data_IF_411878941084
#
_entry.id   IF_411878941084
#
_cell.length_a   1.000
_cell.length_b   1.000
_cell.length_c   1.000
_cell.angle_alpha   90.00
_cell.angle_beta   90.00
_cell.angle_gamma   90.00
#
_symmetry.space_group_name_H-M   'P 1'
#
loop_
_entity.id
_entity.type
_entity.pdbx_description
1 polymer ?
#
# COMPACT_ATOMS: atom_id res chain seq x y z
N UNK A 1 14.37 0.31 13.16
CA UNK A 1 15.36 1.17 12.93
C UNK A 1 14.87 1.51 11.29
N UNK A 2 14.22 2.35 10.92
CA UNK A 2 14.15 2.88 9.44
C UNK A 2 12.45 4.14 9.50
N UNK A 3 13.61 4.98 10.05
CA UNK A 3 12.49 6.63 10.10
C UNK A 3 12.94 7.24 9.43
N UNK A 4 13.84 7.09 8.09
CA UNK A 4 14.19 7.46 7.24
C UNK A 4 13.96 7.97 5.38
N UNK A 5 12.98 7.01 5.34
CA UNK A 5 11.99 6.93 4.21
C UNK A 5 10.63 7.48 3.73
N UNK A 6 10.42 8.61 4.98
CA UNK A 6 8.96 9.82 4.91
C UNK A 6 9.31 10.51 4.18
N UNK A 7 10.70 11.12 3.93
CA UNK A 7 10.98 12.87 3.94
C UNK A 7 11.20 12.97 2.35
N UNK A 8 10.75 12.18 1.39
CA UNK A 8 11.67 12.40 -0.02
C UNK A 8 10.26 12.34 -1.11
N UNK A 9 9.31 12.56 -0.69
CA UNK A 9 8.45 13.00 -1.29
C UNK A 9 7.24 14.37 -1.98
N UNK A 10 8.09 15.29 -1.54
CA UNK A 10 7.53 16.91 -1.41
C UNK A 10 7.85 17.50 -1.92
N UNK A 11 9.14 17.62 -3.19
CA UNK A 11 9.83 18.92 -3.43
C UNK A 11 10.30 18.43 -5.01
N UNK A 12 8.80 18.15 -5.58
CA UNK A 12 8.81 18.43 -7.25
C UNK A 12 7.63 18.97 -7.82
N UNK A 13 7.38 19.98 -7.54
CA UNK A 13 6.43 21.02 -8.03
C UNK A 13 7.00 22.61 -7.73
N UNK A 14 8.26 22.27 -8.88
CA UNK A 14 8.91 24.03 -8.54
C UNK A 14 9.49 24.03 -10.15
N UNK A 15 8.81 24.33 -10.72
CA UNK A 15 9.84 25.14 -11.86
C UNK A 15 9.83 24.19 -13.29
N UNK A 16 8.47 24.49 -14.03
CA UNK A 16 8.88 25.24 -15.62
C UNK A 16 8.63 26.41 -15.62
N UNK A 17 9.13 27.05 -15.64
CA UNK A 17 9.55 28.36 -15.47
C UNK A 17 9.80 28.66 -16.91
N UNK A 18 9.13 28.67 -18.43
CA UNK A 18 9.58 28.94 -19.57
C UNK A 18 9.49 30.40 -19.19
N UNK A 19 10.69 30.60 -19.30
CA UNK A 19 11.13 31.95 -19.74
C UNK A 19 10.78 32.30 -21.59
N UNK A 20 9.45 32.43 -21.81
CA UNK A 20 8.94 32.80 -22.74
C UNK A 20 8.55 35.14 -22.64
N UNK A 21 9.21 35.62 -23.01
CA UNK A 21 8.69 37.06 -23.52
C UNK A 21 7.40 36.93 -23.11
N UNK A 22 6.57 37.65 -22.59
CA UNK A 22 5.06 37.64 -22.97
C UNK A 22 5.13 38.67 -23.88
N UNK A 23 4.31 38.31 -24.91
CA UNK A 23 3.75 38.53 -26.00
C UNK A 23 2.69 39.55 -24.94
N UNK A 24 1.93 40.52 -25.22
CA UNK A 24 1.18 41.20 -24.59
C UNK A 24 -0.22 40.74 -24.40
N UNK A 25 -0.69 40.05 -23.47
CA UNK A 25 -1.51 39.43 -22.99
C UNK A 25 -2.77 40.23 -23.04
N UNK A 26 -3.82 39.89 -24.51
CA UNK A 26 -5.13 40.94 -24.40
C UNK A 26 -5.79 40.50 -22.71
N UNK A 27 -6.52 41.62 -22.50
CA UNK A 27 -6.97 41.41 -20.79
C UNK A 27 -8.24 40.25 -21.11
N UNK A 28 -7.82 39.05 -20.10
CA UNK A 28 -8.69 38.31 -20.52
C UNK A 28 -10.10 38.04 -20.25
N UNK A 29 -11.45 37.23 -21.28
CA UNK A 29 -12.27 37.80 -21.48
C UNK A 29 -13.14 37.40 -19.99
N UNK A 30 -14.37 38.10 -19.68
CA UNK A 30 -14.52 37.93 -18.55
C UNK A 30 -15.24 36.09 -18.12
N UNK A 31 -15.76 35.51 -19.59
CA UNK A 31 -16.04 34.09 -19.89
C UNK A 31 -14.48 33.62 -19.76
N UNK A 32 -13.39 33.49 -19.99
CA UNK A 32 -12.43 33.55 -19.63
C UNK A 32 -11.87 33.15 -18.12
N UNK A 33 -11.90 34.19 -17.54
CA UNK A 33 -12.17 33.74 -15.71
C UNK A 33 -12.91 33.11 -15.05
N UNK A 34 -14.32 33.08 -15.09
CA UNK A 34 -15.06 32.07 -15.08
C UNK A 34 -14.83 30.41 -15.24
N UNK A 35 -14.42 30.47 -16.38
CA UNK A 35 -13.94 28.94 -16.91
C UNK A 35 -12.60 29.34 -16.18
N UNK A 36 -11.44 29.45 -16.04
CA UNK A 36 -10.91 29.08 -14.91
C UNK A 36 -10.73 28.97 -13.61
N UNK A 37 -11.93 30.22 -13.12
CA UNK A 37 -11.74 30.16 -11.31
C UNK A 37 -13.18 28.39 -11.71
N UNK A 38 -14.03 28.16 -12.00
CA UNK A 38 -14.41 26.73 -12.51
C UNK A 38 -13.21 25.54 -12.56
N UNK A 39 -12.36 25.37 -13.54
CA UNK A 39 -11.02 24.43 -14.09
C UNK A 39 -10.62 24.24 -12.65
N UNK A 40 -10.10 24.87 -11.51
CA UNK A 40 -8.71 25.11 -10.38
C UNK A 40 -10.16 24.51 -9.51
N UNK A 41 -11.28 25.04 -9.02
CA UNK A 41 -12.42 24.55 -8.05
C UNK A 41 -12.68 22.91 -8.64
N UNK A 42 -12.58 22.93 -10.03
CA UNK A 42 -12.97 20.81 -10.25
C UNK A 42 -11.52 20.05 -10.00
N UNK A 43 -10.39 20.83 -10.24
CA UNK A 43 -9.00 20.20 -9.99
C UNK A 43 -8.95 19.91 -8.76
N UNK A 44 -9.04 21.10 -7.87
CA UNK A 44 -8.36 20.91 -6.66
C UNK A 44 -9.42 20.15 -5.84
N UNK A 45 -10.71 19.82 -6.31
CA UNK A 45 -11.53 18.98 -5.61
C UNK A 45 -11.05 17.54 -6.13
N UNK A 46 -11.05 17.19 -7.28
CA UNK A 46 -10.21 16.39 -8.34
C UNK A 46 -8.78 15.56 -7.15
N UNK A 47 -8.10 16.64 -6.72
CA UNK A 47 -6.51 16.50 -6.40
C UNK A 47 -6.58 16.26 -4.38
N UNK A 48 -7.77 16.72 -4.19
CA UNK A 48 -8.31 16.46 -2.66
C UNK A 48 -8.98 14.96 -2.32
N UNK A 49 -9.58 14.50 -3.83
CA UNK A 49 -10.60 13.13 -3.88
C UNK A 49 -9.22 12.18 -3.90
N UNK A 50 -8.29 12.10 -5.07
CA UNK A 50 -6.81 11.48 -5.17
C UNK A 50 -6.45 11.12 -3.57
N UNK A 51 -5.77 12.32 -2.99
CA UNK A 51 -4.81 12.19 -1.78
C UNK A 51 -5.82 11.59 -0.79
N UNK A 52 -7.38 11.42 -0.48
CA UNK A 52 -8.30 10.81 0.80
C UNK A 52 -8.43 9.37 -0.13
N UNK A 53 -8.26 8.83 -0.97
CA UNK A 53 -7.77 7.59 -1.87
C UNK A 53 -6.27 7.12 -1.64
N UNK A 54 -5.26 7.93 -1.60
CA UNK A 54 -4.16 7.41 -1.49
C UNK A 54 -4.09 7.18 0.20
N UNK A 55 -4.15 8.12 1.21
CA UNK A 55 -4.32 8.17 2.65
C UNK A 55 -4.37 6.74 3.02
N UNK A 56 -6.48 6.79 2.47
CA UNK A 56 -7.02 5.14 2.60
C UNK A 56 -6.21 3.81 2.22
N UNK A 57 -5.54 3.89 0.98
CA UNK A 57 -4.98 3.03 0.82
C UNK A 57 -3.75 2.18 1.47
N UNK A 58 -3.64 3.20 1.54
CA UNK A 58 -1.69 3.10 2.83
C UNK A 58 -2.40 2.65 4.03
N UNK A 59 -3.29 3.06 4.70
CA UNK A 59 -3.54 2.80 5.83
C UNK A 59 -4.45 1.16 5.66
N UNK A 60 -4.98 1.22 5.01
CA UNK A 60 -5.18 -0.32 4.45
C UNK A 60 -4.12 -1.39 4.22
N UNK A 61 -3.27 -1.28 3.64
CA UNK A 61 -1.70 -1.78 3.77
C UNK A 61 -1.31 -1.89 4.77
N UNK A 62 -0.91 -0.71 5.75
CA UNK A 62 -0.68 -0.91 6.78
C UNK A 62 -1.29 -1.81 8.29
N UNK A 63 -2.43 -1.46 8.13
CA UNK A 63 -2.83 -2.32 9.01
C UNK A 63 -3.40 -4.36 8.58
N UNK A 64 -2.77 -4.44 7.12
CA UNK A 64 -2.59 -5.71 6.08
C UNK A 64 -1.08 -6.09 7.09
N UNK A 65 -0.49 -5.19 6.53
CA UNK A 65 0.95 -5.34 7.13
C UNK A 65 1.15 -6.01 8.54
N UNK A 66 0.50 -5.39 9.80
CA UNK A 66 0.55 -5.22 11.25
C UNK A 66 -0.22 -6.76 11.42
N UNK A 67 -1.45 -7.32 10.72
CA UNK A 67 -2.09 -8.46 11.01
C UNK A 67 -1.55 -9.40 10.68
N UNK A 68 -0.88 -9.04 9.67
CA UNK A 68 -0.07 -10.31 9.16
C UNK A 68 1.36 -10.48 10.04
N UNK A 69 1.69 -9.43 10.19
CA UNK A 69 3.21 -10.00 11.58
C UNK A 69 2.90 -10.56 12.66
N UNK A 70 1.67 -9.88 13.63
CA UNK A 70 1.01 -10.75 14.80
C UNK A 70 0.49 -12.17 13.90
N UNK A 71 -0.14 -12.46 13.04
CA UNK A 71 -0.65 -14.15 12.63
C UNK A 71 1.24 -14.52 12.37
N UNK A 72 2.07 -13.92 11.76
CA UNK A 72 3.47 -15.13 11.71
C UNK A 72 3.98 -15.15 12.94
N UNK A 73 3.77 -14.20 13.80
CA UNK A 73 4.62 -14.43 15.43
C UNK A 73 3.77 -15.29 15.88
N UNK A 74 2.52 -15.53 16.10
CA UNK A 74 1.79 -16.96 16.58
C UNK A 74 1.95 -17.79 15.86
N UNK A 75 2.15 -17.74 14.87
CA UNK A 75 2.17 -19.47 14.09
C UNK A 75 3.92 -19.98 14.56
N UNK A 76 4.70 -18.96 14.31
CA UNK A 76 5.99 -19.33 14.36
C UNK A 76 6.36 -20.05 16.20
N UNK A 77 5.65 -19.02 17.31
CA UNK A 77 5.39 -19.08 18.34
C UNK A 77 4.94 -20.80 19.08
N UNK A 78 3.49 -20.71 18.68
CA UNK A 78 3.28 -22.04 18.43
C UNK A 78 3.55 -23.26 17.75
N UNK A 79 4.59 -23.44 16.76
CA UNK A 79 5.19 -24.30 16.01
C UNK A 79 5.89 -24.31 17.21
N UNK A 80 7.29 -23.35 17.83
CA UNK A 80 8.25 -23.45 18.68
C UNK A 80 7.87 -24.27 19.76
N UNK A 81 6.79 -23.89 20.39
CA UNK A 81 5.87 -24.73 21.68
C UNK A 81 5.93 -25.77 21.61
N UNK A 82 5.42 -26.15 19.79
CA UNK A 82 5.01 -27.76 19.96
C UNK A 82 5.93 -28.82 19.98
N UNK A 83 7.02 -28.17 19.13
CA UNK A 83 8.29 -28.79 19.23
C UNK A 83 9.09 -28.87 20.47
N UNK A 84 9.34 -28.17 21.20
CA UNK A 84 9.89 -27.87 22.72
C UNK A 84 8.88 -28.91 23.41
N UNK A 85 7.41 -28.90 23.62
CA UNK A 85 6.74 -30.23 24.12
C UNK A 85 6.95 -31.46 23.64
N UNK A 86 7.25 -31.45 21.83
CA UNK A 86 7.44 -33.05 21.62
C UNK A 86 8.64 -33.55 22.17
N UNK A 87 10.08 -32.59 21.82
CA UNK A 87 10.81 -33.05 22.59
C UNK A 87 11.20 -33.49 23.93
N UNK A 88 11.15 -32.48 24.78
CA UNK A 88 10.73 -32.75 26.37
C UNK A 88 9.96 -34.01 26.06
N UNK A 89 8.83 -34.84 25.39
CA UNK A 89 8.30 -36.30 25.59
C UNK A 89 9.66 -37.25 25.30
N UNK A 90 10.05 -37.12 24.08
CA UNK A 90 11.22 -37.89 23.53
C UNK A 90 12.37 -37.88 24.47
N UNK A 91 12.63 -36.80 25.28
CA UNK A 91 14.30 -36.76 26.36
C UNK A 91 13.40 -37.44 27.43
N UNK A 92 12.04 -37.86 27.97
CA UNK A 92 11.56 -38.04 28.88
C UNK A 92 11.22 -40.19 28.91
N UNK A 93 11.40 -40.48 27.60
CA UNK A 93 11.15 -41.51 27.00
C UNK A 93 12.22 -42.34 27.89
N UNK A 94 12.30 -43.60 28.50
CA UNK A 94 12.97 -44.52 28.41
C UNK A 94 13.73 -45.57 27.30
N UNK A 95 15.20 -46.17 27.51
CA UNK A 95 15.69 -46.60 26.89
C UNK A 95 15.18 -47.11 25.86
N UNK A 96 14.05 -48.22 25.87
CA UNK A 96 13.51 -48.73 25.39
C UNK A 96 12.76 -47.98 24.48
N UNK A 97 12.06 -47.17 24.46
CA UNK A 97 11.18 -46.33 23.96
C UNK A 97 11.35 -45.55 23.32
N UNK A 98 12.80 -44.82 23.24
CA UNK A 98 13.65 -43.34 23.29
C UNK A 98 13.87 -43.33 21.26
N UNK A 99 13.94 -44.76 20.98
CA UNK A 99 13.59 -44.44 19.32
C UNK A 99 12.66 -43.74 18.52
N UNK A 100 11.32 -44.44 19.18
CA UNK A 100 9.99 -44.15 19.03
C UNK A 100 9.76 -42.92 19.41
N UNK A 101 10.05 -42.56 20.41
CA UNK A 101 9.65 -41.10 20.72
C UNK A 101 10.24 -40.26 20.44
N UNK A 102 11.53 -40.28 19.68
CA UNK A 102 12.47 -39.60 19.11
C UNK A 102 11.65 -39.19 17.81
N UNK A 103 11.38 -40.57 16.93
CA UNK A 103 10.73 -40.29 15.48
C UNK A 103 9.40 -39.85 15.32
N UNK A 104 8.34 -39.77 16.65
CA UNK A 104 7.88 -39.09 17.23
C UNK A 104 7.57 -37.81 17.10
N UNK A 105 8.67 -37.55 17.47
CA UNK A 105 9.00 -35.67 17.83
C UNK A 105 9.30 -35.16 16.75
N UNK A 106 10.15 -35.88 16.17
CA UNK A 106 10.65 -35.24 14.43
C UNK A 106 9.16 -34.81 13.73
N UNK A 107 8.15 -36.15 13.42
CA UNK A 107 7.41 -36.40 12.90
C UNK A 107 6.30 -34.74 13.11
N UNK A 108 6.36 -34.59 14.45
CA UNK A 108 5.81 -33.40 15.82
C UNK A 108 6.11 -32.44 14.71
N UNK A 109 7.26 -32.56 14.77
CA UNK A 109 8.32 -31.18 14.14
C UNK A 109 8.28 -30.73 12.94
N UNK A 110 8.11 -31.32 12.35
CA UNK A 110 7.53 -31.00 10.79
C UNK A 110 6.26 -30.95 10.64
N UNK A 111 5.45 -31.63 11.47
CA UNK A 111 3.98 -31.37 11.27
C UNK A 111 3.80 -29.69 11.38
N UNK A 112 4.38 -29.48 12.51
CA UNK A 112 4.45 -28.41 13.26
C UNK A 112 5.19 -26.63 12.11
N UNK A 113 6.22 -27.00 11.78
CA UNK A 113 6.45 -25.83 11.06
C UNK A 113 5.58 -26.45 9.57
N UNK A 114 5.13 -27.07 8.86
CA UNK A 114 4.43 -27.07 7.75
C UNK A 114 3.22 -26.22 8.01
N UNK A 115 2.54 -26.52 9.29
CA UNK A 115 1.77 -25.73 9.94
C UNK A 115 1.64 -24.43 9.99
N UNK A 116 3.19 -23.72 10.69
CA UNK A 116 3.70 -22.44 10.42
C UNK A 116 3.99 -21.90 9.05
N UNK A 117 4.75 -22.51 8.20
CA UNK A 117 4.91 -22.00 7.13
C UNK A 117 3.38 -21.86 6.19
N UNK A 118 2.52 -22.64 6.14
CA UNK A 118 1.23 -22.63 5.63
C UNK A 118 0.16 -21.28 6.28
N UNK A 119 0.47 -20.45 7.35
CA UNK A 119 0.01 -19.74 8.12
C UNK A 119 0.78 -18.39 7.60
N UNK A 120 2.09 -18.58 7.38
CA UNK A 120 2.60 -17.34 6.88
C UNK A 120 2.65 -17.10 5.66
N UNK A 121 2.73 -17.99 4.66
CA UNK A 121 2.19 -17.89 3.51
C UNK A 121 0.80 -17.23 3.35
N UNK A 122 -0.17 -17.57 3.89
CA UNK A 122 -1.24 -17.09 3.75
C UNK A 122 -1.09 -15.51 3.85
N UNK A 123 -0.97 -15.30 5.30
CA UNK A 123 -0.15 -13.90 6.32
C UNK A 123 0.33 -13.15 4.67
N UNK A 124 0.86 -13.37 4.10
CA UNK A 124 1.94 -12.86 3.10
C UNK A 124 0.33 -12.69 1.69
N UNK A 125 0.24 -13.84 1.21
CA UNK A 125 -0.73 -13.90 0.43
C UNK A 125 -1.81 -12.25 0.80
N UNK A 126 -2.29 -12.26 1.89
CA UNK A 126 -3.40 -11.55 2.02
C UNK A 126 -2.75 -10.23 2.17
N UNK A 127 -1.40 -9.42 2.50
CA UNK A 127 -1.01 -8.46 2.41
C UNK A 127 -0.73 -7.82 0.43
N UNK A 128 -0.52 -9.11 0.25
CA UNK A 128 0.42 -8.96 -1.62
C UNK A 128 -1.55 -8.43 -1.84
N UNK A 129 -2.68 -9.14 -1.76
CA UNK A 129 -3.36 -8.98 -2.20
C UNK A 129 -4.08 -7.27 -2.12
N UNK A 130 -3.69 -6.71 -1.03
CA UNK A 130 -4.53 -5.63 0.25
C UNK A 130 -3.60 -4.56 -0.86
N UNK A 131 -2.14 -4.58 -1.24
CA UNK A 131 -1.22 -3.94 -1.64
C UNK A 131 -1.87 -4.14 -3.21
N UNK A 132 -1.89 -5.04 -3.57
CA UNK A 132 -2.24 -4.76 -5.39
C UNK A 132 -3.89 -3.99 -5.73
N UNK A 133 -4.86 -4.20 -4.40
CA UNK A 133 -6.27 -3.16 -4.52
C UNK A 133 -5.52 -2.02 -4.08
N UNK A 134 -4.78 -1.54 -3.11
CA UNK A 134 -4.17 -0.37 -2.92
C UNK A 134 -3.77 0.20 -3.70
N UNK A 135 -2.76 -0.36 -4.70
CA UNK A 135 -2.33 0.28 -6.03
C UNK A 135 -3.42 0.67 -7.22
N UNK A 136 -4.29 -0.58 -7.37
CA UNK A 136 -5.49 -0.27 -8.63
C UNK A 136 -6.01 1.32 -7.88
N UNK A 137 -6.72 1.34 -6.73
CA UNK A 137 -7.38 2.61 -6.10
C UNK A 137 -7.19 3.41 -6.33
N UNK A 138 -5.65 3.64 -5.99
CA UNK A 138 -4.57 4.82 -6.39
C UNK A 138 -4.24 5.00 -7.87
N UNK A 139 -4.38 3.98 -8.92
CA UNK A 139 -4.10 4.36 -9.90
C UNK A 139 -5.57 4.74 -10.99
N UNK A 140 -6.21 4.25 -10.26
CA UNK A 140 -7.83 4.74 -10.85
C UNK A 140 -8.17 6.42 -10.08
N UNK A 141 -7.68 6.49 -8.80
CA UNK A 141 -7.87 8.61 -8.35
C UNK A 141 -6.61 8.88 -9.28
N UNK A 142 -5.69 8.86 -9.76
CA UNK A 142 -4.33 10.02 -10.48
C UNK A 142 -5.26 9.78 -12.17
N UNK A 143 -5.67 8.62 -12.42
CA UNK A 143 -6.13 8.66 -14.03
C UNK A 143 -7.33 9.41 -14.22
N UNK A 144 -8.38 9.46 -13.18
CA UNK A 144 -9.64 10.67 -12.76
C UNK A 144 -9.03 12.06 -12.95
N UNK A 145 -8.16 11.99 -11.75
CA UNK A 145 -7.43 13.55 -11.31
C UNK A 145 -6.98 13.75 -12.83
N UNK A 146 -6.05 13.06 -13.66
CA UNK A 146 -5.69 13.40 -14.80
C UNK A 146 -6.91 13.95 -15.92
N UNK A 147 -8.34 13.05 -16.09
CA UNK A 147 -8.73 13.26 -16.85
C UNK A 147 -9.40 14.73 -16.44
N UNK A 148 -9.81 15.05 -15.22
CA UNK A 148 -10.34 16.51 -14.73
C UNK A 148 -9.31 17.82 -15.33
N UNK A 149 -7.90 17.37 -15.23
CA UNK A 149 -7.44 18.53 -15.12
C UNK A 149 -7.34 18.45 -16.72
N UNK A 150 -7.21 17.35 -17.83
CA UNK A 150 -7.35 17.64 -19.37
C UNK A 150 -8.89 18.24 -19.83
N UNK A 151 -10.07 18.02 -18.99
CA UNK A 151 -11.21 18.52 -19.51
C UNK A 151 -11.04 20.21 -18.70
N UNK A 152 -10.87 20.63 -17.85
CA UNK A 152 -10.52 21.52 -17.18
C UNK A 152 -9.72 22.81 -17.82
N UNK A 153 -8.70 22.08 -18.82
CA UNK A 153 -7.87 22.42 -19.82
C UNK A 153 -8.69 23.03 -21.25
N UNK A 154 -9.32 22.07 -21.59
CA UNK A 154 -10.02 22.12 -22.62
C UNK A 154 -11.03 23.18 -22.99
N UNK A 155 -11.80 23.20 -21.47
CA UNK A 155 -12.96 23.82 -21.08
C UNK A 155 -12.25 25.52 -21.02
N UNK A 156 -11.51 26.31 -20.33
CA UNK A 156 -10.53 27.31 -20.73
C UNK A 156 -10.22 27.62 -21.71
N UNK A 157 -9.70 26.69 -22.94
CA UNK A 157 -9.02 26.76 -23.94
C UNK A 157 -11.04 27.04 -25.03
N UNK A 158 -11.69 26.56 -24.89
CA UNK A 158 -12.68 26.76 -25.75
C UNK A 158 -13.53 27.98 -25.38
N UNK A 159 -13.40 29.09 -23.88
CA UNK A 159 -13.69 30.06 -23.71
C UNK A 159 -13.12 30.92 -24.09
N UNK A 160 -11.64 30.65 -24.44
CA UNK A 160 -10.83 31.83 -25.23
C UNK A 160 -10.63 31.94 -26.87
N UNK A 161 -11.92 30.95 -26.83
CA UNK A 161 -11.40 30.65 -28.77
C UNK A 161 -13.04 31.68 -29.28
N UNK A 162 -13.93 32.15 -28.36
CA UNK A 162 -15.12 32.89 -28.45
C UNK A 162 -15.23 34.22 -28.16
#
# INVERSE_FOLDING_TARGET
MNKLLATLMTTLIAGAAFAQTPAPVAPATPAVVKAEAKAEKSVAAAVTSEAKVDAKADVKVEKAEVNAAEKKTKALTKSATTKAKAQAKADKAGAEDKTKATAKAEKTDANADVKADKAVIKADTKVDTVRIKAAADKATASAETTAVKAEAKADVKAAGSK
#
